data_IF_150272864462
#
_entry.id   IF_150272864462
#
_cell.length_a   1.000
_cell.length_b   1.000
_cell.length_c   1.000
_cell.angle_alpha   90.00
_cell.angle_beta   90.00
_cell.angle_gamma   90.00
#
_symmetry.space_group_name_H-M   'P 1'
#
loop_
_entity.id
_entity.type
_entity.pdbx_description
1 polymer ?
#
# COMPACT_ATOMS: atom_id res chain seq x y z
N UNK A 1 15.16 -21.99 0.31
CA UNK A 1 13.93 -21.62 1.33
C UNK A 1 14.39 -21.80 3.25
N UNK A 2 15.34 -20.64 3.78
CA UNK A 2 15.32 -20.47 4.93
C UNK A 2 13.96 -20.15 5.55
N UNK A 3 13.11 -21.34 6.64
CA UNK A 3 12.47 -21.20 7.30
C UNK A 3 12.46 -20.36 8.41
N UNK A 4 11.68 -19.28 8.99
CA UNK A 4 12.31 -18.16 10.52
C UNK A 4 12.39 -19.10 11.58
N UNK A 5 13.45 -19.78 11.73
CA UNK A 5 13.50 -20.28 13.52
C UNK A 5 13.49 -19.88 14.70
N UNK A 6 12.37 -19.68 14.65
CA UNK A 6 11.46 -19.15 16.22
C UNK A 6 11.41 -19.62 17.10
N UNK A 7 12.79 -19.84 17.96
CA UNK A 7 12.64 -19.93 19.81
C UNK A 7 11.89 -19.60 20.31
N UNK A 8 11.19 -20.71 21.05
CA UNK A 8 9.99 -20.06 22.05
C UNK A 8 10.55 -19.00 22.85
N UNK A 9 9.55 -18.11 23.14
CA UNK A 9 9.78 -16.66 23.57
C UNK A 9 10.39 -15.61 23.00
N UNK A 10 10.61 -15.48 21.79
CA UNK A 10 10.86 -14.51 20.81
C UNK A 10 9.76 -13.28 20.73
N UNK A 11 8.33 -13.51 20.42
CA UNK A 11 7.76 -12.75 19.74
C UNK A 11 6.55 -12.29 21.09
N UNK A 12 6.74 -12.77 22.14
CA UNK A 12 6.09 -12.14 23.42
C UNK A 12 7.12 -10.67 23.63
N UNK A 13 8.35 -11.20 23.54
CA UNK A 13 8.94 -10.13 24.28
C UNK A 13 9.21 -8.82 23.45
N UNK A 14 9.44 -9.48 21.91
CA UNK A 14 9.30 -8.26 20.84
C UNK A 14 8.13 -7.49 20.86
N UNK A 15 6.89 -8.08 21.54
CA UNK A 15 5.75 -7.20 21.62
C UNK A 15 5.22 -6.43 23.11
N UNK A 16 6.79 -7.06 24.21
CA UNK A 16 5.88 -6.43 25.66
C UNK A 16 7.55 -6.05 26.03
N UNK A 17 8.38 -6.08 26.21
CA UNK A 17 9.59 -5.59 26.29
C UNK A 17 10.72 -4.68 25.13
N UNK A 18 10.40 -3.40 25.49
CA UNK A 18 11.20 -2.22 24.60
C UNK A 18 9.81 -2.16 23.46
N UNK A 19 8.92 -2.41 23.32
CA UNK A 19 7.46 -1.98 22.18
C UNK A 19 7.45 -0.30 22.48
N UNK A 20 7.63 0.55 22.28
CA UNK A 20 7.05 1.77 21.94
C UNK A 20 5.59 1.75 21.19
N UNK A 21 4.65 2.38 21.57
CA UNK A 21 3.43 2.54 20.83
C UNK A 21 3.63 3.68 20.04
N UNK A 22 3.09 3.47 18.69
CA UNK A 22 3.24 4.99 17.74
C UNK A 22 2.28 5.24 17.84
N UNK A 23 3.00 6.72 17.25
CA UNK A 23 1.62 7.72 17.04
C UNK A 23 0.99 7.51 15.90
N UNK A 24 -0.33 7.55 16.35
CA UNK A 24 -1.30 7.98 15.52
C UNK A 24 -1.95 8.96 14.44
N UNK A 25 -1.62 10.29 15.63
CA UNK A 25 -2.01 11.58 14.72
C UNK A 25 -1.72 11.47 13.57
N UNK A 26 -2.82 12.50 12.82
CA UNK A 26 -1.98 12.32 10.85
C UNK A 26 -0.77 12.98 10.68
N UNK A 27 -0.53 13.99 11.76
CA UNK A 27 0.91 14.29 11.65
C UNK A 27 1.83 13.83 11.54
N UNK A 28 1.62 13.03 12.94
CA UNK A 28 2.80 12.22 13.27
C UNK A 28 3.15 10.72 12.26
N UNK A 29 2.05 10.55 11.40
CA UNK A 29 1.72 9.71 10.24
C UNK A 29 2.54 10.41 9.06
N UNK A 30 2.39 11.30 8.85
CA UNK A 30 2.83 12.26 7.84
C UNK A 30 4.71 12.54 7.72
N UNK A 31 4.87 13.00 9.38
CA UNK A 31 6.37 13.11 9.65
C UNK A 31 7.27 11.76 9.48
N UNK A 32 6.34 10.77 9.86
CA UNK A 32 7.18 9.75 9.62
C UNK A 32 7.57 9.05 8.60
N UNK A 33 6.20 9.16 7.58
CA UNK A 33 6.36 8.47 6.29
C UNK A 33 7.62 9.64 5.54
N UNK A 34 7.28 11.11 5.08
CA UNK A 34 8.19 11.88 4.79
C UNK A 34 9.64 11.50 5.53
N UNK A 35 9.67 11.41 6.51
CA UNK A 35 11.36 11.32 7.20
C UNK A 35 11.84 10.17 6.59
N UNK A 36 11.01 9.02 6.14
CA UNK A 36 11.43 7.55 5.24
C UNK A 36 11.74 7.76 3.61
N UNK A 37 10.88 8.21 3.53
CA UNK A 37 11.42 9.01 1.92
C UNK A 37 12.33 9.21 1.73
N UNK A 38 13.09 9.95 2.90
CA UNK A 38 14.24 11.50 2.70
C UNK A 38 15.63 9.84 2.32
N UNK A 39 15.29 8.85 2.73
CA UNK A 39 16.75 8.03 2.74
C UNK A 39 15.87 6.60 2.02
N UNK A 40 14.99 6.13 1.36
CA UNK A 40 14.66 5.07 1.01
C UNK A 40 13.66 5.53 0.05
N UNK A 41 13.34 4.38 -1.06
CA UNK A 41 12.32 4.44 -2.32
C UNK A 41 10.74 3.87 -1.66
N UNK A 42 10.06 4.64 -2.29
CA UNK A 42 8.54 4.13 -2.11
C UNK A 42 8.32 2.77 -1.65
N UNK A 43 9.15 1.77 -2.88
CA UNK A 43 8.92 0.25 -2.67
C UNK A 43 9.51 -0.36 -1.58
N UNK A 44 10.79 0.32 -0.72
CA UNK A 44 11.60 -0.13 0.00
C UNK A 44 11.08 0.09 1.18
N UNK A 45 9.97 1.11 1.32
CA UNK A 45 9.16 1.57 2.50
C UNK A 45 8.11 0.41 2.49
N UNK A 46 7.41 0.03 1.65
CA UNK A 46 6.36 -0.28 1.24
C UNK A 46 6.81 -1.68 1.71
N UNK A 47 7.69 -2.47 1.73
CA UNK A 47 8.07 -4.21 1.70
C UNK A 47 8.72 -4.14 3.20
N UNK A 48 8.86 -2.78 3.91
CA UNK A 48 9.36 -2.92 5.29
C UNK A 48 7.78 -2.52 6.08
N UNK A 49 7.04 -2.59 5.27
CA UNK A 49 5.45 -1.93 6.01
C UNK A 49 5.04 -3.65 6.10
N UNK A 50 5.61 -4.59 4.47
CA UNK A 50 4.77 -5.86 4.53
C UNK A 50 5.73 -6.75 5.67
N UNK A 51 6.74 -6.73 5.86
CA UNK A 51 7.53 -7.71 6.81
C UNK A 51 7.26 -7.22 8.11
N UNK A 52 7.10 -5.94 8.64
CA UNK A 52 6.35 -5.32 9.66
C UNK A 52 4.74 -6.63 10.06
N UNK A 53 3.78 -6.00 9.05
CA UNK A 53 2.68 -6.44 9.10
C UNK A 53 2.64 -8.28 9.19
N UNK A 54 3.39 -8.58 8.67
CA UNK A 54 3.50 -10.28 8.69
C UNK A 54 4.32 -10.49 10.31
N UNK A 55 5.15 -10.17 10.82
CA UNK A 55 5.36 -10.41 12.12
C UNK A 55 4.96 -10.08 12.77
N UNK A 56 3.79 -9.05 12.90
CA UNK A 56 2.38 -8.67 14.24
C UNK A 56 1.69 -9.41 13.89
N UNK A 57 1.31 -10.18 12.43
CA UNK A 57 0.33 -10.88 11.93
C UNK A 57 0.36 -12.39 12.42
N UNK A 58 1.94 -12.90 12.51
CA UNK A 58 2.72 -14.13 12.90
C UNK A 58 2.70 -14.01 14.72
N UNK A 59 2.44 -12.97 15.23
CA UNK A 59 2.86 -12.96 16.59
C UNK A 59 1.19 -13.29 17.38
N UNK A 60 0.40 -12.66 16.58
CA UNK A 60 -0.72 -12.79 16.70
C UNK A 60 -1.53 -14.18 17.22
N UNK A 61 -1.14 -14.98 15.79
CA UNK A 61 -1.46 -16.63 15.52
C UNK A 61 -0.44 -16.98 16.54
N UNK A 62 0.60 -17.01 16.53
CA UNK A 62 1.42 -17.48 17.89
C UNK A 62 0.77 -17.22 19.45
N UNK A 63 0.16 -15.85 19.92
CA UNK A 63 -0.55 -15.28 20.66
C UNK A 63 -1.77 -16.56 20.94
N UNK A 64 -2.73 -16.62 20.19
CA UNK A 64 -3.89 -17.79 19.93
C UNK A 64 -3.74 -18.68 20.60
N UNK A 65 -2.36 -19.48 20.70
CA UNK A 65 -2.24 -20.66 21.25
C UNK A 65 -2.16 -20.60 22.59
N UNK A 66 -1.66 -19.61 23.10
CA UNK A 66 -0.97 -19.36 24.42
C UNK A 66 -1.91 -19.33 25.43
N UNK A 67 -2.10 -19.35 26.72
CA UNK A 67 -2.36 -19.48 27.69
C UNK A 67 -3.18 -17.86 27.85
N UNK A 68 -4.26 -17.21 28.27
CA UNK A 68 -4.17 -15.91 28.30
C UNK A 68 -3.73 -15.21 29.17
N UNK A 69 -2.29 -14.82 29.59
CA UNK A 69 -1.68 -14.45 30.82
C UNK A 69 -1.70 -12.91 30.60
N UNK A 70 -1.89 -12.04 32.05
CA UNK A 70 -1.73 -10.91 31.31
C UNK A 70 -0.82 -10.31 30.63
N UNK A 71 0.48 -10.78 30.22
CA UNK A 71 1.83 -10.02 29.58
C UNK A 71 1.45 -10.79 27.98
N UNK A 72 0.72 -11.71 27.65
CA UNK A 72 -0.05 -12.41 26.43
C UNK A 72 -0.85 -11.47 26.14
N UNK A 73 -1.45 -11.04 26.81
CA UNK A 73 -3.14 -9.83 26.98
C UNK A 73 -2.81 -8.64 26.28
N UNK A 74 -1.27 -8.06 27.29
CA UNK A 74 -0.55 -7.03 26.52
C UNK A 74 -0.30 -6.96 25.27
N UNK A 75 0.50 -8.50 24.72
CA UNK A 75 1.43 -8.71 24.08
C UNK A 75 0.69 -8.29 22.69
N UNK A 76 -0.74 -8.84 23.01
CA UNK A 76 -2.21 -8.86 21.85
C UNK A 76 -2.51 -7.91 21.46
N UNK A 77 -2.56 -6.73 22.55
CA UNK A 77 -3.06 -5.83 22.28
C UNK A 77 -1.72 -4.61 21.78
N UNK A 78 -0.33 -4.69 21.77
CA UNK A 78 0.91 -3.81 20.97
C UNK A 78 0.66 -4.84 19.82
N UNK A 79 0.66 -5.83 19.37
CA UNK A 79 0.66 -6.40 18.25
C UNK A 79 -0.25 -5.78 17.19
N UNK A 80 -1.85 -5.92 17.78
CA UNK A 80 -2.68 -5.16 16.95
C UNK A 80 -2.39 -3.38 16.93
N UNK A 81 -2.61 -3.27 17.89
CA UNK A 81 -1.87 -1.61 17.77
C UNK A 81 -0.74 -1.24 16.52
N UNK A 82 0.37 -2.40 16.41
CA UNK A 82 1.20 -2.12 15.40
C UNK A 82 0.63 -1.90 14.14
N UNK A 83 0.03 -3.40 13.90
CA UNK A 83 -0.90 -3.36 12.59
C UNK A 83 -1.27 -2.41 12.25
N UNK A 84 -2.64 -1.96 13.42
CA UNK A 84 -2.97 -0.53 13.05
C UNK A 84 -2.64 0.28 12.43
N UNK A 85 -0.95 0.90 12.72
CA UNK A 85 0.21 1.89 12.60
C UNK A 85 0.32 1.42 11.14
N UNK A 86 0.68 0.12 11.25
CA UNK A 86 1.00 0.14 9.29
C UNK A 86 0.36 0.76 8.42
N UNK A 87 -0.81 0.35 8.42
CA UNK A 87 -2.11 0.67 7.66
C UNK A 87 -2.45 1.92 7.38
N UNK A 88 -2.35 2.80 8.78
CA UNK A 88 -2.06 4.30 8.41
C UNK A 88 -1.16 4.98 7.59
N UNK A 89 0.17 4.11 7.71
CA UNK A 89 1.78 4.46 7.19
C UNK A 89 1.00 4.16 5.48
N UNK A 90 0.75 3.06 5.18
CA UNK A 90 0.26 2.35 3.92
C UNK A 90 -0.53 3.62 3.02
N UNK A 91 -1.33 3.52 4.01
CA UNK A 91 -2.54 5.00 3.46
C UNK A 91 -1.99 6.10 3.28
N UNK A 92 -1.38 6.66 3.92
CA UNK A 92 -0.37 8.06 3.88
C UNK A 92 0.79 7.82 2.89
N UNK A 93 1.20 6.70 2.26
CA UNK A 93 2.16 6.16 1.68
C UNK A 93 1.82 6.53 0.48
N UNK A 94 0.30 5.84 0.20
CA UNK A 94 -0.12 5.18 -1.07
C UNK A 94 -0.38 6.59 -1.52
N UNK A 95 -0.79 7.23 -0.68
CA UNK A 95 -1.46 9.05 -0.89
C UNK A 95 -0.08 10.27 -1.59
N UNK A 96 0.86 9.88 -0.99
CA UNK A 96 1.79 10.44 -1.41
C UNK A 96 2.35 10.03 -2.44
N UNK A 97 2.75 8.45 -2.80
CA UNK A 97 3.27 8.07 -4.03
C UNK A 97 1.98 6.81 -4.19
N UNK A 98 0.97 6.86 -5.17
CA UNK A 98 0.02 5.80 -5.70
C UNK A 98 0.89 4.77 -5.98
N UNK A 99 0.73 3.54 -5.89
CA UNK A 99 0.94 2.05 -6.53
C UNK A 99 0.49 2.57 -8.02
N UNK A 100 1.23 1.86 -8.79
CA UNK A 100 0.08 2.10 -10.36
C UNK A 100 -0.78 0.38 -10.22
N UNK A 101 -1.49 0.66 -9.48
CA UNK A 101 -2.74 -0.38 -9.68
C UNK A 101 -2.49 -1.11 -11.29
N UNK A 102 -1.84 -2.31 -11.34
CA UNK A 102 -1.64 -2.43 -13.20
C UNK A 102 -2.75 -2.33 -13.92
N UNK A 103 -2.81 -1.05 -14.61
CA UNK A 103 -3.80 -0.78 -15.99
C UNK A 103 -3.56 -1.83 -17.09
N UNK A 104 -3.88 -2.96 -16.39
CA UNK A 104 -3.64 -4.50 -17.42
C UNK A 104 -5.20 -4.94 -17.45
N UNK A 105 -6.54 -3.98 -17.82
CA UNK A 105 -7.35 -4.73 -17.52
C UNK A 105 -7.97 -3.69 -18.32
N UNK A 106 -8.13 -4.09 -19.96
CA UNK A 106 -9.24 -3.27 -20.16
C UNK A 106 -10.12 -1.75 -20.34
N UNK A 107 -9.26 -1.75 -21.44
CA UNK A 107 -9.60 -0.68 -22.46
C UNK A 107 -8.90 -1.16 -23.71
N UNK A 108 -8.88 -2.11 -24.65
CA UNK A 108 -8.47 -2.36 -25.50
C UNK A 108 -8.40 -0.86 -26.38
N UNK A 109 -7.26 0.02 -26.35
CA UNK A 109 -7.43 1.00 -27.71
C UNK A 109 -8.35 0.40 -28.35
N UNK A 110 -9.20 1.09 -28.84
CA UNK A 110 -10.49 1.38 -29.90
C UNK A 110 -9.26 1.92 -31.05
N UNK A 111 -8.64 0.94 -31.91
CA UNK A 111 -8.06 1.17 -33.32
C UNK A 111 -9.07 2.53 -33.74
N UNK A 112 -8.46 3.98 -33.95
CA UNK A 112 -9.35 4.55 -34.68
C UNK A 112 -10.26 4.33 -35.30
N UNK A 113 -11.34 3.74 -35.52
CA UNK A 113 -12.41 3.60 -36.74
C UNK A 113 -11.96 4.52 -38.19
N UNK A 114 -10.95 4.26 -39.34
CA UNK A 114 -10.59 4.90 -40.25
C UNK A 114 -11.69 5.57 -40.71
N UNK A 115 -13.12 5.58 -40.84
CA UNK A 115 -14.28 5.56 -41.32
C UNK A 115 -14.69 6.72 -41.13
N UNK A 116 -14.28 7.72 -39.80
CA UNK A 116 -15.18 8.62 -39.17
C UNK A 116 -14.76 10.11 -40.09
N UNK A 117 -13.31 10.11 -40.10
CA UNK A 117 -12.76 11.40 -40.31
C UNK A 117 -12.93 11.44 -42.18
N UNK A 118 -12.47 10.77 -43.01
CA UNK A 118 -12.97 10.54 -44.21
C UNK A 118 -14.60 10.91 -44.98
N UNK A 119 -15.07 10.82 -44.00
CA UNK A 119 -16.34 11.02 -44.62
C UNK A 119 -16.80 12.53 -44.29
N UNK A 120 -16.55 13.08 -43.03
CA UNK A 120 -16.06 14.85 -42.67
C UNK A 120 -15.25 15.30 -43.40
N UNK A 121 -14.05 15.01 -43.93
CA UNK A 121 -13.16 15.68 -44.90
C UNK A 121 -13.86 15.83 -45.88
N UNK A 122 -14.48 14.71 -46.81
CA UNK A 122 -14.90 15.02 -48.10
C UNK A 122 -16.46 15.64 -47.39
N UNK A 123 -17.05 15.67 -46.89
CA UNK A 123 -18.46 17.05 -46.63
C UNK A 123 -17.81 18.66 -46.53
N UNK A 124 -16.20 18.36 -45.64
CA UNK A 124 -16.15 19.87 -45.61
C UNK A 124 -15.28 20.48 -47.19
N UNK A 125 -14.49 19.10 -48.48
CA UNK A 125 -13.88 19.86 -49.70
C UNK A 125 -15.29 19.74 -50.27
N UNK A 126 -16.35 19.14 -50.72
CA UNK A 126 -17.71 19.33 -51.30
C UNK A 126 -18.58 20.97 -50.83
N UNK A 127 -18.63 21.10 -49.76
CA UNK A 127 -19.06 22.50 -48.91
C UNK A 127 -18.03 23.86 -49.98
N UNK A 128 -16.98 23.24 -49.28
CA UNK A 128 -16.12 24.56 -49.81
C UNK A 128 -15.98 24.92 -51.43
N UNK A 129 -16.37 23.70 -52.14
CA UNK A 129 -16.18 23.52 -53.38
C UNK A 129 -17.53 24.42 -53.95
N UNK A 130 -18.91 24.60 -53.53
CA UNK A 130 -19.87 25.04 -53.39
C UNK A 130 -20.21 26.05 -53.53
N UNK A 131 -19.22 26.79 -52.32
CA UNK A 131 -19.24 28.10 -52.03
C UNK A 131 -17.69 29.11 -52.92
N UNK A 132 -17.22 28.60 -53.91
CA UNK A 132 -16.71 29.12 -54.81
C UNK A 132 -16.89 29.38 -56.48
N UNK A 133 -18.28 28.65 -56.09
CA UNK A 133 -19.18 29.43 -57.61
C UNK A 133 -19.76 30.74 -57.44
#
# INVERSE_FOLDING_TARGET
MARASWIKGKPLDAFTSGYRPHRTDPRAVQEWTASRLRRLTPEQVRQRLDDGMKKASGALAAFATMSPTAKVRRAKANAKAHRRWIWLIRAELDRLHPQPRGASGTRARREPRVGYLQTEAKAFQVARSEAAK
#
